data_IF_599898633717
#
_entry.id   IF_599898633717
#
_cell.length_a   1.000
_cell.length_b   1.000
_cell.length_c   1.000
_cell.angle_alpha   90.00
_cell.angle_beta   90.00
_cell.angle_gamma   90.00
#
_symmetry.space_group_name_H-M   'P 1'
#
loop_
_entity.id
_entity.type
_entity.pdbx_description
1 polymer ?
#
# COMPACT_ATOMS: atom_id res chain seq x y z
N UNK A 1 -30.48 -5.86 -0.94
CA UNK A 1 -29.33 -6.45 -0.11
C UNK A 1 -29.89 -5.96 1.20
N UNK A 2 -29.57 -6.16 2.12
CA UNK A 2 -29.33 -5.71 3.49
C UNK A 2 -28.24 -5.19 3.69
N UNK A 3 -27.68 -4.49 4.80
CA UNK A 3 -26.41 -3.77 5.14
C UNK A 3 -25.63 -4.79 5.33
N UNK A 4 -25.58 -5.67 6.09
CA UNK A 4 -24.64 -6.74 6.49
C UNK A 4 -24.01 -7.96 4.67
N UNK A 5 -25.03 -7.44 4.06
CA UNK A 5 -25.23 -8.56 3.39
C UNK A 5 -23.50 -7.64 2.16
N UNK A 6 -24.22 -6.04 2.16
CA UNK A 6 -23.23 -5.24 1.33
C UNK A 6 -21.43 -4.74 2.18
N UNK A 7 -22.10 -5.00 3.38
CA UNK A 7 -20.34 -4.93 4.41
C UNK A 7 -19.70 -6.10 4.33
N UNK A 8 -20.03 -7.31 3.95
CA UNK A 8 -19.92 -8.69 3.83
C UNK A 8 -19.03 -9.06 2.27
N UNK A 9 -19.85 -8.40 1.11
CA UNK A 9 -19.45 -8.28 0.00
C UNK A 9 -18.22 -6.77 -0.33
N UNK A 10 -18.55 -6.38 0.67
CA UNK A 10 -17.18 -5.12 0.56
C UNK A 10 -15.84 -5.67 0.95
N UNK A 11 -16.20 -6.65 2.18
CA UNK A 11 -15.06 -7.19 3.04
C UNK A 11 -14.22 -8.24 1.89
N UNK A 12 -15.08 -9.02 1.92
CA UNK A 12 -14.51 -9.84 0.25
C UNK A 12 -13.90 -9.33 -0.62
N UNK A 13 -14.41 -7.97 -1.48
CA UNK A 13 -13.81 -7.79 -2.46
C UNK A 13 -12.27 -7.16 -1.86
N UNK A 14 -12.33 -6.63 -0.89
CA UNK A 14 -11.15 -6.31 -0.56
C UNK A 14 -9.84 -7.17 0.06
N UNK A 15 -10.20 -8.61 0.33
CA UNK A 15 -9.66 -9.62 0.57
C UNK A 15 -8.97 -10.11 -0.76
N UNK A 16 -9.92 -10.08 -1.78
CA UNK A 16 -9.41 -10.57 -2.79
C UNK A 16 -8.62 -9.53 -4.44
N UNK A 17 -8.10 -8.07 -3.36
CA UNK A 17 -7.51 -7.18 -4.34
C UNK A 17 -6.31 -7.43 -3.81
N UNK A 18 -5.18 -7.39 -4.95
CA UNK A 18 -3.85 -7.00 -4.45
C UNK A 18 -4.04 -5.57 -4.82
N UNK A 19 -2.88 -4.34 -4.60
CA UNK A 19 -2.43 -3.14 -5.33
C UNK A 19 -1.11 -3.19 -4.94
N UNK A 20 -0.92 -2.85 -6.31
CA UNK A 20 0.54 -2.09 -6.62
C UNK A 20 0.96 -1.33 -7.12
N UNK A 21 1.60 -0.28 -6.66
CA UNK A 21 1.60 1.03 -7.19
C UNK A 21 3.48 1.48 -7.14
N UNK A 22 3.50 2.26 -7.69
CA UNK A 22 4.67 3.03 -7.90
C UNK A 22 4.64 4.80 -7.76
N UNK A 23 5.31 5.47 -6.79
CA UNK A 23 5.59 6.62 -6.77
C UNK A 23 6.99 7.73 -7.43
N UNK A 24 6.77 8.53 -7.31
CA UNK A 24 8.20 9.19 -7.98
C UNK A 24 9.16 9.50 -6.32
N UNK A 25 8.78 9.74 -5.66
CA UNK A 25 9.10 10.07 -4.12
C UNK A 25 8.25 9.20 -3.23
N UNK A 26 8.97 8.57 -1.60
CA UNK A 26 8.10 7.98 -0.78
C UNK A 26 8.14 9.04 0.24
N UNK A 27 8.65 10.70 -0.17
CA UNK A 27 8.73 11.67 1.03
C UNK A 27 7.36 12.22 1.45
N UNK A 28 5.88 11.57 0.44
CA UNK A 28 4.58 12.35 0.85
C UNK A 28 4.13 11.06 1.91
N UNK A 29 4.59 9.97 1.36
CA UNK A 29 3.90 8.58 2.64
C UNK A 29 4.90 9.00 4.13
N UNK A 30 5.97 9.10 4.20
CA UNK A 30 6.64 9.33 5.34
C UNK A 30 6.45 10.52 5.59
N UNK A 31 5.76 12.11 5.48
CA UNK A 31 5.61 12.88 5.51
C UNK A 31 3.77 13.14 6.01
N UNK A 32 2.89 11.90 5.35
CA UNK A 32 1.62 10.97 6.17
C UNK A 32 1.66 10.36 7.27
N UNK A 33 2.75 9.51 7.53
CA UNK A 33 3.34 8.66 8.75
C UNK A 33 2.88 7.58 7.80
N UNK A 34 2.16 6.92 6.55
CA UNK A 34 1.74 5.96 5.95
C UNK A 34 3.17 5.19 5.61
N UNK A 35 4.02 5.47 5.66
CA UNK A 35 5.35 4.99 4.88
C UNK A 35 5.83 3.00 5.17
N UNK A 36 5.04 2.63 6.43
CA UNK A 36 5.26 1.87 7.15
C UNK A 36 6.78 1.01 6.42
N UNK A 37 6.87 -0.19 6.24
CA UNK A 37 7.88 -0.64 6.20
C UNK A 37 8.55 -0.78 4.65
N UNK A 38 8.04 0.10 4.12
CA UNK A 38 8.88 1.03 2.40
C UNK A 38 9.73 2.14 3.00
N UNK A 39 9.83 2.18 4.51
CA UNK A 39 10.70 3.38 4.75
C UNK A 39 12.37 2.93 5.09
N UNK A 40 12.53 1.39 4.85
CA UNK A 40 14.05 1.13 4.36
C UNK A 40 14.52 1.22 3.37
N UNK A 41 13.81 1.94 2.39
CA UNK A 41 14.08 2.57 1.10
C UNK A 41 14.51 4.03 1.08
N UNK A 42 14.43 4.54 2.32
CA UNK A 42 14.30 5.68 2.83
C UNK A 42 15.92 6.40 2.81
N UNK A 43 16.79 6.62 1.74
CA UNK A 43 18.06 6.94 1.78
C UNK A 43 19.29 5.60 0.74
N UNK A 44 18.52 4.84 0.25
CA UNK A 44 18.97 3.40 -0.74
C UNK A 44 18.66 3.26 -2.17
N UNK A 45 17.60 4.14 -2.12
CA UNK A 45 16.80 4.18 -3.61
C UNK A 45 17.55 5.26 -4.28
N UNK A 46 18.36 4.30 -5.21
CA UNK A 46 18.81 4.94 -6.21
C UNK A 46 17.69 5.77 -7.56
N UNK A 47 17.76 6.83 -8.44
CA UNK A 47 17.11 7.11 -9.51
C UNK A 47 15.97 5.83 -9.98
N UNK A 48 15.81 4.75 -9.11
CA UNK A 48 14.64 3.84 -9.66
C UNK A 48 13.42 4.13 -8.91
N UNK A 49 12.17 4.19 -9.67
CA UNK A 49 11.30 4.04 -9.31
C UNK A 49 10.68 2.70 -8.51
N UNK A 50 10.73 3.00 -7.41
CA UNK A 50 9.93 2.15 -6.31
C UNK A 50 8.82 0.98 -7.03
N UNK A 51 8.46 -0.23 -6.34
CA UNK A 51 6.89 -0.56 -6.56
C UNK A 51 6.98 -0.93 -5.29
N UNK A 52 5.62 -0.69 -4.45
CA UNK A 52 5.09 -0.74 -3.37
C UNK A 52 3.96 -1.78 -3.64
N UNK A 53 3.52 -2.40 -2.43
CA UNK A 53 2.24 -3.04 -2.26
C UNK A 53 1.63 -2.08 -1.01
N UNK A 54 0.29 -3.12 -1.06
CA UNK A 54 -0.28 -2.77 0.50
C UNK A 54 -0.48 -3.74 1.19
N UNK A 55 -0.14 -4.63 2.11
CA UNK A 55 -0.43 -5.83 2.97
C UNK A 55 -1.35 -4.92 4.04
N UNK A 56 -2.40 -5.59 5.03
CA UNK A 56 -3.04 -5.39 6.18
C UNK A 56 -3.14 -4.01 6.76
N UNK A 57 -3.43 -3.17 5.41
CA UNK A 57 -3.37 -1.29 5.39
C UNK A 57 -2.36 -0.80 5.54
N UNK A 58 -0.72 -1.84 5.52
CA UNK A 58 0.52 -0.96 5.58
C UNK A 58 1.03 -0.73 4.31
N UNK A 59 1.95 0.23 3.92
CA UNK A 59 2.46 0.13 2.93
C UNK A 59 3.63 -0.90 2.68
N UNK A 60 4.41 -1.34 2.30
CA UNK A 60 5.39 -2.64 1.90
C UNK A 60 6.33 -2.51 0.19
N UNK A 61 7.18 -3.01 0.40
CA UNK A 61 8.06 -3.32 -0.67
C UNK A 61 7.14 -4.45 -1.69
N UNK A 62 6.91 -3.98 -2.80
CA UNK A 62 6.76 -4.99 -3.56
C UNK A 62 7.69 -5.79 -4.14
N UNK A 63 8.53 -6.64 -3.46
CA UNK A 63 9.37 -7.72 -3.48
C UNK A 63 10.42 -8.24 -2.64
#
# INVERSE_FOLDING_TARGET
ADVDAVAAAAADACEATDLYATLDTLEYLRRGGRIGTAAAFVGGLLDVKPIISFEVGEVTAAG
#
